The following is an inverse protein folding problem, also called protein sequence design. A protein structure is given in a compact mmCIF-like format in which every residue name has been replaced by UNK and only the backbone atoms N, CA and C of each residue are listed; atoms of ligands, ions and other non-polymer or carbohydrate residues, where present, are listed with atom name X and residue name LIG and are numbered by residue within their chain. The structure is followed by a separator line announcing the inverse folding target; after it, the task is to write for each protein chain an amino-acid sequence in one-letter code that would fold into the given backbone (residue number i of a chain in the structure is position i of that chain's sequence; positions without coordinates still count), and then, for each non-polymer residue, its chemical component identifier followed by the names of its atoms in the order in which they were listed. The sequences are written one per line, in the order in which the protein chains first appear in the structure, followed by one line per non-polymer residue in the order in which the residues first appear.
data_IF_243962491664
#
_entry.id   IF_243962491664
#
_cell.length_a   1.000
_cell.length_b   1.000
_cell.length_c   1.000
_cell.angle_alpha   90.00
_cell.angle_beta   90.00
_cell.angle_gamma   90.00
#
_symmetry.space_group_name_H-M   'P 1'
#
loop_
_entity.id
_entity.type
_entity.pdbx_description
1 polymer ?
#
# COMPACT_ATOMS: atom_id res chain seq x y z
N UNK A 1 0.44 8.15 19.78
CA UNK A 1 0.00 6.83 18.96
C UNK A 1 0.66 8.30 17.53
N UNK A 2 1.95 6.90 17.25
CA UNK A 2 2.30 8.10 15.69
C UNK A 2 1.75 8.01 14.64
N UNK A 3 1.07 9.48 14.07
CA UNK A 3 0.25 9.61 12.88
C UNK A 3 1.50 9.44 11.83
N UNK A 4 1.00 9.34 10.32
CA UNK A 4 1.91 9.23 9.45
C UNK A 4 2.15 10.65 9.40
N UNK A 5 3.14 11.04 8.61
CA UNK A 5 4.09 12.22 7.80
C UNK A 5 2.89 13.10 7.24
N UNK A 6 2.57 14.73 7.22
CA UNK A 6 2.16 15.20 6.60
C UNK A 6 0.08 14.58 6.86
N UNK A 7 -0.08 14.18 7.65
CA UNK A 7 -1.66 13.84 7.85
C UNK A 7 -1.60 13.22 6.81
N UNK A 8 -0.68 12.25 6.44
CA UNK A 8 -1.31 11.27 5.51
C UNK A 8 -2.65 10.38 6.07
N UNK A 9 -3.41 9.53 5.13
CA UNK A 9 -4.35 8.60 5.71
C UNK A 9 -3.64 7.41 6.17
N UNK A 10 -4.00 7.07 7.30
CA UNK A 10 -3.29 5.83 7.66
C UNK A 10 -3.59 4.34 6.68
N UNK A 11 -4.41 4.54 6.16
CA UNK A 11 -5.08 3.63 5.09
C UNK A 11 -4.48 3.67 3.57
N UNK A 12 -4.23 3.37 2.90
CA UNK A 12 -3.92 3.54 1.46
C UNK A 12 -3.74 2.47 0.73
N UNK A 13 -4.17 2.75 -0.65
CA UNK A 13 -4.49 1.40 -1.81
C UNK A 13 -3.79 2.08 -2.72
N UNK A 14 -2.62 1.47 -2.79
CA UNK A 14 -1.73 1.77 -4.20
C UNK A 14 -1.90 1.02 -5.82
N UNK A 15 -2.31 1.52 -6.66
CA UNK A 15 -2.77 0.70 -7.78
C UNK A 15 -2.00 1.21 -8.92
N UNK A 16 -1.66 0.67 -10.28
CA UNK A 16 -0.94 0.91 -11.00
C UNK A 16 -0.77 0.05 -11.79
N UNK A 17 -0.02 0.14 -13.63
CA UNK A 17 0.54 -1.20 -14.02
C UNK A 17 1.85 -1.92 -13.08
N UNK A 18 1.75 -3.20 -13.47
CA UNK A 18 3.25 -4.12 -12.83
C UNK A 18 4.27 -3.68 -13.42
N UNK A 19 4.67 -2.21 -13.15
CA UNK A 19 5.70 -1.49 -13.44
C UNK A 19 6.65 -1.05 -12.29
N UNK A 20 7.72 -0.63 -12.83
CA UNK A 20 9.06 -0.34 -11.75
C UNK A 20 8.02 0.97 -11.22
N UNK A 21 7.74 1.25 -11.59
CA UNK A 21 6.97 2.78 -10.94
C UNK A 21 6.09 2.59 -10.02
N UNK A 22 5.27 1.09 -9.74
CA UNK A 22 4.25 0.47 -9.06
C UNK A 22 5.61 0.54 -7.65
N UNK A 23 6.38 -0.60 -8.07
CA UNK A 23 7.28 -1.14 -7.02
C UNK A 23 7.79 -0.05 -6.50
N UNK A 24 8.26 1.30 -7.12
CA UNK A 24 9.20 2.16 -6.41
C UNK A 24 8.14 3.26 -5.72
N UNK A 25 6.47 3.45 -5.76
CA UNK A 25 5.72 4.00 -4.85
C UNK A 25 5.45 2.92 -3.48
N UNK A 26 5.34 1.75 -3.89
CA UNK A 26 5.29 0.80 -2.62
C UNK A 26 6.09 0.83 -2.06
N UNK A 27 7.78 0.89 -2.63
CA UNK A 27 9.16 1.15 -1.80
C UNK A 27 8.81 2.45 -1.17
N UNK A 28 8.40 3.65 -1.59
CA UNK A 28 8.65 4.81 -0.83
C UNK A 28 7.51 4.80 0.43
N UNK A 29 6.55 3.68 0.27
CA UNK A 29 5.43 3.95 1.38
C UNK A 29 6.46 3.14 2.16
N UNK A 30 6.86 2.11 2.30
CA UNK A 30 7.61 1.34 3.41
C UNK A 30 8.61 2.48 3.60
N UNK A 31 9.50 2.71 2.97
CA UNK A 31 10.29 3.84 3.35
C UNK A 31 9.65 4.63 4.49
N UNK A 32 8.96 5.03 4.15
CA UNK A 32 7.87 5.89 4.80
C UNK A 32 7.48 5.65 6.31
N UNK A 33 7.41 4.52 6.39
CA UNK A 33 7.38 3.38 7.80
C UNK A 33 5.83 2.77 7.72
N UNK A 34 4.98 2.40 6.33
CA UNK A 34 3.80 1.95 6.27
C UNK A 34 4.23 0.46 6.18
N UNK A 35 3.16 -0.63 6.17
CA UNK A 35 3.38 -2.02 6.14
C UNK A 35 2.31 -2.19 5.32
N UNK A 36 2.60 -3.36 4.75
CA UNK A 36 1.78 -4.45 3.75
C UNK A 36 0.28 -4.86 4.18
N UNK A 37 -0.62 -4.30 3.39
CA UNK A 37 -1.58 -4.74 4.76
C UNK A 37 -2.18 -6.15 3.28
N UNK A 38 -1.68 -7.49 3.44
CA UNK A 38 -2.00 -8.35 3.26
C UNK A 38 -1.38 -8.66 1.70
N UNK A 39 -1.90 -9.54 0.88
CA UNK A 39 -1.28 -9.82 -0.31
C UNK A 39 -1.82 -8.95 -1.53
N UNK A 40 -0.98 -8.50 -2.73
CA UNK A 40 -1.38 -7.70 -3.93
C UNK A 40 -2.53 -8.26 -4.29
N UNK A 41 -3.29 -7.52 -4.81
CA UNK A 41 -4.73 -8.03 -5.97
C UNK A 41 -4.06 -7.49 -7.14
N UNK A 42 -3.95 -9.08 -8.04
CA UNK A 42 -3.73 -8.36 -9.36
C UNK A 42 -5.32 -8.80 -10.46
N UNK A 43 -5.07 -8.01 -11.40
CA UNK A 43 -5.96 -7.98 -12.31
C UNK A 43 -5.71 -7.42 -13.52
N UNK A 44 -5.95 -8.26 -15.12
CA UNK A 44 -5.46 -8.23 -16.11
C UNK A 44 -6.59 -7.29 -16.85
N UNK A 45 -5.97 -6.19 -17.11
CA UNK A 45 -7.24 -4.98 -18.25
C UNK A 45 -7.76 -5.58 -19.77
N UNK A 46 -6.79 -6.49 -20.40
CA UNK A 46 -6.71 -6.62 -21.85
C UNK A 46 -5.54 -6.09 -22.05
N UNK A 47 -4.96 -5.48 -21.61
CA UNK A 47 -3.38 -5.03 -21.71
C UNK A 47 -2.29 -4.74 -21.11
N UNK A 48 -2.99 -4.46 -19.59
CA UNK A 48 -1.71 -5.06 -19.14
C UNK A 48 -2.27 -5.25 -17.79
N UNK A 49 -1.47 -5.89 -16.68
CA UNK A 49 -1.54 -6.80 -15.65
C UNK A 49 -1.50 -5.17 -14.60
N UNK A 50 -2.47 -4.55 -13.93
CA UNK A 50 -3.32 -3.67 -13.24
C UNK A 50 -2.71 -4.95 -11.46
N UNK A 51 -1.99 -3.80 -10.68
CA UNK A 51 -1.43 -4.56 -9.79
C UNK A 51 -2.27 -3.13 -8.57
N UNK A 52 -3.08 -3.78 -7.73
CA UNK A 52 -3.83 -2.93 -6.37
C UNK A 52 -2.70 -3.76 -4.88
N UNK A 53 -2.27 -2.85 -4.29
CA UNK A 53 -1.62 -3.43 -3.08
C UNK A 53 -1.83 -1.99 -2.12
N UNK A 54 -2.89 -2.31 -0.79
CA UNK A 54 -2.67 -1.89 0.24
C UNK A 54 -1.83 -1.60 1.22
N UNK A 55 -1.88 -0.55 1.22
CA UNK A 55 -0.94 -0.02 3.09
C UNK A 55 -1.37 0.20 3.80
N UNK A 56 -1.06 0.08 5.22
CA UNK A 56 -1.13 0.49 6.52
C UNK A 56 -0.60 1.16 7.49
N UNK A 57 -0.66 2.34 8.09
CA UNK A 57 0.42 2.77 9.11
C UNK A 57 0.33 2.28 10.15
N UNK A 58 1.21 1.79 10.52
CA UNK A 58 1.20 0.56 12.04
C UNK A 58 0.71 1.34 13.20
N UNK A 59 0.86 2.54 13.40
CA UNK A 59 0.45 3.39 14.79
C UNK A 59 -0.85 3.50 14.84
N UNK A 60 -2.14 3.31 13.93
CA UNK A 60 -3.86 3.12 13.92
C UNK A 60 -3.90 1.83 13.97
N UNK A 61 -3.07 0.53 13.51
CA UNK A 61 -3.34 -0.77 13.73
C UNK A 61 -4.35 -0.99 15.34
N UNK A 62 -5.60 -0.96 15.56
CA UNK A 62 -6.14 -2.22 16.27
C UNK A 62 -6.04 -3.18 15.41
N UNK A 63 -4.78 -4.24 15.78
CA UNK A 63 -5.05 -5.27 15.60
C UNK A 63 -6.48 -5.87 15.62
N UNK A 64 -6.81 -6.27 13.92
CA UNK A 64 -7.99 -7.33 14.07
C UNK A 64 -7.41 -8.30 14.97
N UNK A 65 -7.57 -8.46 15.85
CA UNK A 65 -7.63 -10.24 16.57
C UNK A 65 -8.68 -10.79 15.39
N UNK A 66 -7.88 -12.15 14.73
CA UNK A 66 -8.48 -13.06 14.44
C UNK A 66 -8.70 -14.31 15.45
#
# INVERSE_FOLDING_TARGET
MPRPPDDLPIYRVLTGPDDASFCRRVSAALEMGYQLHGTPALTFNGQNVIVAQAVIWPGSAATPAN
#
